data_IF_346507536611
#
_entry.id   IF_346507536611
#
_cell.length_a   1.000
_cell.length_b   1.000
_cell.length_c   1.000
_cell.angle_alpha   90.00
_cell.angle_beta   90.00
_cell.angle_gamma   90.00
#
_symmetry.space_group_name_H-M   'P 1'
#
loop_
_entity.id
_entity.type
_entity.pdbx_description
1 polymer ?
#
# COMPACT_ATOMS: atom_id res chain seq x y z
N UNK A 1 -75.64 -35.03 -22.93
CA UNK A 1 -74.05 -35.49 -21.95
C UNK A 1 -73.39 -36.35 -22.57
N UNK A 2 -72.47 -34.89 -22.36
CA UNK A 2 -71.13 -34.61 -22.90
C UNK A 2 -70.01 -35.11 -21.70
N UNK A 3 -68.92 -35.69 -22.27
CA UNK A 3 -67.92 -36.15 -21.62
C UNK A 3 -67.39 -34.65 -21.17
N UNK A 4 -65.70 -34.66 -20.13
CA UNK A 4 -65.09 -33.34 -19.93
C UNK A 4 -63.98 -33.45 -20.43
N UNK A 5 -63.64 -32.36 -20.95
CA UNK A 5 -62.42 -31.74 -21.37
C UNK A 5 -61.33 -32.22 -21.05
N UNK A 6 -60.50 -32.92 -21.56
CA UNK A 6 -59.34 -33.42 -21.02
C UNK A 6 -58.11 -32.05 -20.96
N UNK A 7 -58.82 -30.93 -21.29
CA UNK A 7 -57.31 -29.67 -21.52
C UNK A 7 -56.90 -29.25 -20.31
N UNK A 8 -57.70 -29.51 -19.00
CA UNK A 8 -57.33 -28.78 -17.85
C UNK A 8 -56.22 -29.78 -16.86
N UNK A 9 -56.24 -31.10 -17.21
CA UNK A 9 -54.47 -31.89 -16.60
C UNK A 9 -53.28 -31.47 -17.23
N UNK A 10 -52.96 -31.45 -18.34
CA UNK A 10 -52.32 -31.28 -19.09
C UNK A 10 -51.97 -29.77 -18.53
N UNK A 11 -52.53 -28.52 -18.36
CA UNK A 11 -51.78 -27.06 -17.89
C UNK A 11 -50.97 -27.11 -16.74
N UNK A 12 -51.29 -28.40 -15.22
CA UNK A 12 -50.39 -28.54 -14.33
C UNK A 12 -49.40 -29.43 -14.25
N UNK A 13 -49.02 -30.23 -14.87
CA UNK A 13 -48.36 -31.00 -15.20
C UNK A 13 -46.84 -30.43 -15.97
N UNK A 14 -46.77 -29.55 -16.36
CA UNK A 14 -46.09 -28.33 -17.32
C UNK A 14 -45.28 -27.57 -16.00
N UNK A 15 -46.68 -27.05 -15.15
CA UNK A 15 -46.18 -25.78 -13.84
C UNK A 15 -45.61 -26.61 -13.28
N UNK A 16 -46.13 -27.41 -12.25
CA UNK A 16 -44.94 -28.34 -11.74
C UNK A 16 -43.55 -29.03 -12.00
N UNK A 17 -43.48 -29.33 -13.35
CA UNK A 17 -42.07 -29.18 -13.50
C UNK A 17 -40.92 -28.41 -13.83
N UNK A 18 -41.63 -27.41 -14.31
CA UNK A 18 -40.88 -25.86 -14.58
C UNK A 18 -40.32 -24.84 -13.07
N UNK A 19 -41.58 -25.44 -12.11
CA UNK A 19 -41.20 -24.55 -10.44
C UNK A 19 -40.09 -26.14 -10.26
N UNK A 20 -40.00 -27.14 -10.62
CA UNK A 20 -38.94 -28.00 -9.43
C UNK A 20 -37.41 -28.08 -10.49
N UNK A 21 -37.47 -27.72 -11.63
CA UNK A 21 -36.43 -27.38 -12.50
C UNK A 21 -35.19 -25.84 -11.67
N UNK A 22 -36.44 -25.11 -11.75
CA UNK A 22 -35.78 -23.65 -11.00
C UNK A 22 -34.87 -23.77 -9.83
N UNK A 23 -36.01 -24.62 -8.84
CA UNK A 23 -35.65 -24.53 -7.64
C UNK A 23 -34.29 -25.45 -7.18
N UNK A 24 -34.47 -26.61 -8.06
CA UNK A 24 -32.68 -27.65 -8.42
C UNK A 24 -31.85 -26.54 -9.30
N UNK A 25 -32.25 -25.59 -9.90
CA UNK A 25 -30.88 -24.92 -10.43
C UNK A 25 -30.73 -23.53 -9.35
N UNK A 26 -30.94 -23.15 -9.12
CA UNK A 26 -31.00 -22.55 -7.48
C UNK A 26 -30.27 -22.90 -6.90
N UNK A 27 -30.75 -24.05 -6.27
CA UNK A 27 -30.25 -25.13 -5.02
C UNK A 27 -28.63 -25.42 -5.43
N UNK A 28 -28.29 -25.65 -6.85
CA UNK A 28 -27.18 -26.02 -7.10
C UNK A 28 -25.92 -24.74 -7.09
N UNK A 29 -27.11 -23.66 -7.47
CA UNK A 29 -25.88 -22.34 -8.27
C UNK A 29 -25.84 -21.80 -6.32
N UNK A 30 -26.64 -22.12 -5.24
CA UNK A 30 -26.60 -21.52 -3.84
C UNK A 30 -25.47 -22.66 -3.23
N UNK A 31 -25.47 -23.74 -4.21
CA UNK A 31 -24.35 -25.07 -2.85
C UNK A 31 -22.89 -24.45 -3.95
N UNK A 32 -23.03 -24.04 -5.59
CA UNK A 32 -21.69 -23.98 -5.65
C UNK A 32 -21.10 -22.43 -5.03
N UNK A 33 -22.00 -21.26 -5.15
CA UNK A 33 -21.52 -20.34 -4.45
C UNK A 33 -21.08 -20.87 -3.10
N UNK A 34 -21.88 -21.28 -2.48
CA UNK A 34 -21.23 -21.79 -0.73
C UNK A 34 -19.94 -22.80 -0.95
N UNK A 35 -19.92 -23.13 -2.03
CA UNK A 35 -18.57 -24.36 -1.80
C UNK A 35 -17.16 -23.64 -2.17
N UNK A 36 -17.82 -22.54 -3.33
CA UNK A 36 -16.89 -21.39 -3.40
C UNK A 36 -16.08 -20.57 -2.46
N UNK A 37 -17.49 -20.01 -1.80
CA UNK A 37 -16.85 -19.16 -0.38
C UNK A 37 -16.33 -20.39 0.66
N UNK A 38 -16.47 -21.34 0.28
CA UNK A 38 -15.61 -22.57 1.41
C UNK A 38 -14.43 -22.67 0.98
N UNK A 39 -14.38 -22.86 0.21
CA UNK A 39 -12.83 -22.95 -0.75
C UNK A 39 -12.09 -22.02 -0.25
N UNK A 40 -12.77 -20.68 -0.55
CA UNK A 40 -12.25 -19.09 -0.65
C UNK A 40 -11.86 -19.24 1.01
N UNK A 41 -12.54 -19.86 1.76
CA UNK A 41 -12.31 -19.56 3.58
C UNK A 41 -10.79 -20.68 3.86
N UNK A 42 -11.35 -22.09 3.09
CA UNK A 42 -10.40 -22.84 3.96
C UNK A 42 -9.10 -22.08 2.78
N UNK A 43 -8.97 -21.88 1.65
CA UNK A 43 -7.38 -21.13 1.21
C UNK A 43 -7.09 -20.24 1.95
N UNK A 44 -7.77 -19.30 2.90
CA UNK A 44 -7.41 -18.10 3.25
C UNK A 44 -7.28 -18.89 5.08
N UNK A 45 -7.41 -20.11 5.48
CA UNK A 45 -7.02 -20.73 6.57
C UNK A 45 -5.90 -21.42 6.65
N UNK A 46 -6.14 -22.22 5.66
CA UNK A 46 -4.73 -23.32 5.18
C UNK A 46 -4.28 -23.00 3.67
N UNK A 47 -3.61 -22.04 3.45
CA UNK A 47 -2.89 -21.77 2.27
C UNK A 47 -1.21 -22.96 2.34
N UNK A 48 -1.99 -24.07 1.94
CA UNK A 48 -0.74 -25.28 2.05
C UNK A 48 0.38 -25.27 0.45
N UNK A 49 0.03 -24.45 -0.57
CA UNK A 49 0.83 -24.15 -1.77
C UNK A 49 1.73 -22.37 -1.58
N UNK A 50 0.49 -21.66 -1.19
CA UNK A 50 0.48 -20.41 -1.51
C UNK A 50 1.53 -19.71 0.13
N UNK A 51 1.65 -20.59 0.93
CA UNK A 51 2.54 -20.39 1.72
C UNK A 51 4.01 -20.26 1.68
N UNK A 52 3.95 -21.80 0.82
CA UNK A 52 5.34 -21.93 0.67
C UNK A 52 6.50 -20.52 -0.18
N UNK A 53 5.29 -20.25 -1.71
CA UNK A 53 5.16 -19.47 -2.15
C UNK A 53 5.73 -18.17 -2.18
N UNK A 54 5.23 -17.74 -0.99
CA UNK A 54 5.18 -16.65 -0.19
C UNK A 54 6.33 -16.26 0.90
N UNK A 55 7.12 -17.42 1.21
CA UNK A 55 7.89 -17.35 2.11
C UNK A 55 9.01 -17.60 1.55
N UNK A 56 9.10 -18.30 0.07
CA UNK A 56 10.82 -18.58 -0.08
C UNK A 56 11.21 -16.98 -0.80
N UNK A 57 10.29 -15.91 -1.83
CA UNK A 57 11.02 -14.78 -1.74
C UNK A 57 11.64 -13.35 -0.24
N UNK A 58 10.72 -13.88 0.18
CA UNK A 58 10.66 -13.21 1.38
C UNK A 58 11.92 -13.69 2.10
N UNK A 59 11.81 -15.27 2.44
CA UNK A 59 13.75 -15.74 2.87
C UNK A 59 14.61 -15.51 2.05
N UNK A 60 14.80 -15.38 0.98
CA UNK A 60 15.74 -14.71 -0.04
C UNK A 60 16.48 -13.59 0.13
N UNK A 61 15.20 -13.00 -0.15
CA UNK A 61 15.71 -11.44 0.26
C UNK A 61 16.10 -10.82 2.20
N UNK A 62 15.83 -11.37 2.88
CA UNK A 62 16.22 -11.66 3.67
C UNK A 62 17.17 -12.17 3.70
N UNK A 63 17.88 -13.19 3.54
CA UNK A 63 18.98 -14.02 3.05
C UNK A 63 20.32 -13.05 2.17
N UNK A 64 19.54 -12.00 1.23
CA UNK A 64 20.44 -11.41 0.06
C UNK A 64 20.85 -10.30 0.81
N UNK A 65 20.06 -9.50 1.91
CA UNK A 65 20.34 -8.76 2.81
C UNK A 65 21.41 -8.78 3.81
N UNK A 66 21.27 -10.29 4.36
CA UNK A 66 22.25 -10.15 5.41
C UNK A 66 23.64 -10.87 5.01
N UNK A 67 23.44 -11.15 3.62
CA UNK A 67 24.79 -11.19 2.73
C UNK A 67 25.42 -10.07 2.29
N UNK A 68 24.67 -8.71 1.62
CA UNK A 68 25.31 -7.62 1.74
C UNK A 68 25.52 -7.06 2.76
N UNK A 69 24.87 -7.23 3.87
CA UNK A 69 25.26 -6.28 5.34
C UNK A 69 26.24 -7.53 6.03
N UNK A 70 26.88 -8.27 5.72
CA UNK A 70 28.38 -9.42 5.96
C UNK A 70 29.71 -8.52 5.46
N UNK A 71 29.63 -7.77 4.07
CA UNK A 71 31.04 -7.32 3.82
C UNK A 71 31.05 -5.77 4.15
N UNK A 72 30.17 -5.29 4.32
CA UNK A 72 29.54 -3.45 4.81
C UNK A 72 29.18 -3.44 6.35
N UNK A 73 29.25 -4.75 7.35
CA UNK A 73 29.37 -4.35 8.87
C UNK A 73 29.95 -3.49 9.21
N UNK A 74 31.72 -3.66 9.28
CA UNK A 74 32.36 -2.92 9.75
C UNK A 74 32.62 -1.46 9.31
N UNK A 75 31.92 -1.22 8.10
CA UNK A 75 32.08 0.34 7.57
C UNK A 75 30.14 1.10 7.87
N UNK A 76 29.81 0.01 8.51
CA UNK A 76 28.12 0.74 8.74
C UNK A 76 28.36 1.07 10.21
N UNK A 77 29.16 -0.12 11.16
CA UNK A 77 29.63 0.15 12.39
C UNK A 77 30.24 1.12 12.72
N UNK A 78 31.79 1.19 12.07
CA UNK A 78 32.73 2.72 11.62
C UNK A 78 31.69 3.95 12.46
N UNK A 79 32.30 4.60 13.44
CA UNK A 79 32.14 5.95 13.40
C UNK A 79 32.36 6.85 12.34
N UNK A 80 32.08 7.48 11.81
CA UNK A 80 32.47 8.70 11.00
C UNK A 80 33.85 8.97 11.43
N UNK A 81 34.53 8.95 10.36
CA UNK A 81 36.27 9.58 11.06
C UNK A 81 36.24 10.96 11.35
N UNK A 82 36.45 11.26 12.54
CA UNK A 82 36.49 12.22 13.28
C UNK A 82 37.39 13.51 12.20
N UNK A 83 36.91 14.60 12.33
CA UNK A 83 37.32 15.49 11.65
C UNK A 83 39.19 16.06 12.06
N UNK A 84 40.23 15.59 11.37
CA UNK A 84 41.37 15.81 11.76
C UNK A 84 41.89 16.95 11.19
N UNK A 85 42.44 17.79 11.87
CA UNK A 85 43.39 19.36 11.29
C UNK A 85 42.51 20.50 11.44
N UNK A 86 43.06 21.73 11.48
CA UNK A 86 42.30 23.11 11.85
C UNK A 86 41.45 23.38 10.76
N UNK A 87 40.39 24.02 10.57
CA UNK A 87 39.85 24.40 9.58
C UNK A 87 40.28 25.73 8.51
N UNK A 88 40.36 24.97 7.33
CA UNK A 88 40.98 25.57 6.28
C UNK A 88 42.42 24.88 5.81
N UNK A 89 43.28 23.95 7.07
CA UNK A 89 43.97 22.66 6.22
C UNK A 89 43.69 22.25 5.22
N UNK A 90 44.71 21.44 4.58
CA UNK A 90 44.55 20.67 3.82
C UNK A 90 44.18 19.19 3.96
N UNK A 91 44.79 18.98 5.02
CA UNK A 91 43.91 17.73 5.77
C UNK A 91 42.46 17.70 6.59
N UNK A 92 42.10 18.74 7.18
CA UNK A 92 40.78 19.18 7.50
C UNK A 92 39.80 19.34 6.01
N UNK A 93 40.14 19.55 5.23
CA UNK A 93 38.95 19.28 3.57
C UNK A 93 39.15 18.39 3.36
N UNK A 94 40.56 17.03 3.31
CA UNK A 94 40.63 15.97 2.75
C UNK A 94 39.92 14.61 3.46
N UNK A 95 39.94 15.42 4.86
CA UNK A 95 38.63 14.37 5.63
C UNK A 95 37.51 14.99 5.71
N UNK A 96 37.18 16.16 5.60
CA UNK A 96 36.10 16.21 5.16
C UNK A 96 35.09 15.81 3.68
N UNK A 97 35.65 15.58 2.85
CA UNK A 97 35.54 14.93 2.02
C UNK A 97 35.18 13.52 2.30
N UNK A 98 36.00 12.70 2.59
CA UNK A 98 35.74 11.43 2.70
C UNK A 98 34.59 10.84 3.88
N UNK A 99 34.80 12.15 4.87
CA UNK A 99 33.45 11.74 5.53
C UNK A 99 31.63 12.42 4.81
N UNK A 100 32.16 13.14 3.84
CA UNK A 100 31.16 13.62 2.96
C UNK A 100 30.36 11.98 1.74
N UNK A 101 31.88 11.62 1.51
CA UNK A 101 31.93 10.36 0.78
C UNK A 101 31.18 8.84 1.35
N UNK A 102 31.90 8.69 2.58
CA UNK A 102 31.22 7.62 3.02
C UNK A 102 30.02 8.06 3.78
N UNK A 103 29.66 8.90 4.01
CA UNK A 103 28.13 9.47 4.23
C UNK A 103 27.11 9.44 3.32
N UNK A 104 27.31 9.62 1.76
CA UNK A 104 26.66 9.19 1.08
C UNK A 104 26.72 7.25 0.87
N UNK A 105 27.46 7.38 0.74
CA UNK A 105 27.43 5.79 0.34
C UNK A 105 26.83 5.05 1.38
N UNK A 106 26.88 5.33 2.65
CA UNK A 106 25.75 4.86 3.59
C UNK A 106 24.46 5.30 2.88
N UNK A 107 24.06 5.84 2.63
CA UNK A 107 22.69 6.68 2.44
C UNK A 107 22.49 6.25 1.25
N UNK A 108 22.73 5.76 0.24
CA UNK A 108 22.77 5.02 -1.21
C UNK A 108 22.37 3.52 -0.78
N UNK A 109 23.44 2.85 0.27
CA UNK A 109 23.11 1.36 0.43
C UNK A 109 22.09 1.39 1.39
N UNK A 110 21.69 2.30 2.81
CA UNK A 110 20.49 2.13 2.96
C UNK A 110 19.30 2.05 1.93
N UNK A 111 19.47 2.59 1.14
CA UNK A 111 17.97 2.89 0.24
C UNK A 111 17.55 1.81 -0.59
N UNK A 112 18.90 1.46 -1.02
CA UNK A 112 19.19 0.30 -1.91
C UNK A 112 18.66 -1.05 -1.81
N UNK A 113 18.81 -0.99 0.41
CA UNK A 113 18.79 -2.33 0.72
C UNK A 113 16.62 -2.04 1.13
N UNK A 114 16.60 -1.02 1.53
CA UNK A 114 15.77 -0.72 2.06
C UNK A 114 14.58 -0.88 0.31
N UNK A 115 14.80 -0.55 -1.00
CA UNK A 115 14.34 -0.82 -1.92
C UNK A 115 14.21 -2.18 -2.01
N UNK A 116 15.10 -2.86 -1.87
CA UNK A 116 14.87 -4.23 -1.83
C UNK A 116 13.84 -5.21 -0.94
N UNK A 117 14.37 -4.54 -0.34
CA UNK A 117 13.08 -5.17 1.38
C UNK A 117 11.61 -5.02 0.79
N UNK A 118 11.29 -3.86 0.16
CA UNK A 118 9.93 -3.52 -0.15
C UNK A 118 9.66 -4.09 -1.29
N UNK A 119 10.50 -4.39 -1.94
CA UNK A 119 10.59 -5.03 -3.53
C UNK A 119 10.31 -6.27 -3.07
N UNK A 120 10.73 -7.42 -2.29
CA UNK A 120 10.42 -8.42 -1.24
C UNK A 120 8.92 -8.46 -1.33
N UNK A 121 8.62 -7.48 -0.34
CA UNK A 121 7.40 -7.53 0.55
C UNK A 121 6.52 -7.29 -0.50
N UNK A 122 6.64 -6.73 -1.31
CA UNK A 122 5.40 -6.37 -2.74
C UNK A 122 5.33 -7.58 -3.31
N UNK A 123 6.33 -8.76 -3.74
CA UNK A 123 6.34 -10.22 -3.92
C UNK A 123 5.88 -11.23 -3.14
N UNK A 124 5.70 -10.58 -2.46
CA UNK A 124 5.34 -12.30 -1.51
C UNK A 124 3.82 -12.60 -1.37
N UNK A 125 3.41 -12.37 -2.10
CA UNK A 125 1.78 -12.89 -2.52
C UNK A 125 0.98 -12.02 -1.96
N UNK A 126 -0.55 -11.73 -2.08
CA UNK A 126 -1.09 -10.87 -1.33
C UNK A 126 -1.61 -11.00 0.16
N UNK A 127 -1.10 -11.98 0.74
CA UNK A 127 -1.33 -12.17 1.95
C UNK A 127 0.01 -12.24 2.89
N UNK A 128 0.97 -12.23 2.21
CA UNK A 128 1.92 -11.68 2.94
C UNK A 128 2.51 -10.33 2.79
N UNK A 129 1.88 -9.38 1.61
CA UNK A 129 1.76 -8.29 1.56
C UNK A 129 0.50 -7.75 2.82
N UNK A 130 -0.39 -8.33 2.52
CA UNK A 130 -1.03 -7.78 4.00
C UNK A 130 -1.08 -8.17 5.05
N UNK A 131 -0.17 -9.03 5.69
CA UNK A 131 0.17 -9.78 7.16
C UNK A 131 1.32 -7.88 7.28
N UNK A 132 1.98 -7.60 6.33
CA UNK A 132 3.27 -6.59 6.81
C UNK A 132 2.27 -5.33 6.77
N UNK A 133 1.24 -5.15 6.16
CA UNK A 133 0.72 -4.11 6.16
C UNK A 133 0.00 -4.10 7.70
N UNK A 134 -0.58 -5.19 8.04
CA UNK A 134 -1.60 -4.93 9.63
C UNK A 134 -0.29 -4.43 10.55
N UNK A 135 0.98 -4.97 10.35
CA UNK A 135 1.81 -4.60 11.41
C UNK A 135 1.80 -3.61 11.15
N UNK A 136 2.57 -3.02 10.17
CA UNK A 136 3.14 -1.51 9.80
C UNK A 136 1.67 -0.35 9.76
N UNK A 137 0.79 -0.97 9.45
CA UNK A 137 -0.38 0.19 9.62
C UNK A 137 -1.16 0.27 11.19
N UNK A 138 -0.92 -1.19 11.73
CA UNK A 138 -1.15 -0.76 13.11
C UNK A 138 -0.32 -0.07 13.83
N UNK A 139 1.33 -0.18 13.94
CA UNK A 139 1.89 1.05 14.20
C UNK A 139 1.82 2.17 14.05
N UNK A 140 1.49 2.63 12.80
CA UNK A 140 1.16 3.81 12.50
C UNK A 140 -0.06 4.53 12.82
N UNK A 141 -1.06 3.70 13.38
CA UNK A 141 -2.44 4.15 13.92
C UNK A 141 -2.08 4.56 15.39
N UNK A 142 -1.20 3.37 16.13
CA UNK A 142 -0.78 3.51 17.66
C UNK A 142 0.19 5.00 17.56
N UNK A 143 0.91 5.34 16.69
CA UNK A 143 1.40 6.66 16.55
C UNK A 143 0.53 7.89 16.21
N UNK A 144 -0.27 7.56 15.28
CA UNK A 144 -1.18 8.67 15.66
C UNK A 144 -2.23 9.31 16.87
N UNK A 145 -2.55 7.60 17.16
CA UNK A 145 -3.13 8.19 18.32
C UNK A 145 -2.39 8.67 19.64
N UNK A 146 -1.21 8.29 19.77
CA UNK A 146 -0.22 9.05 21.03
C UNK A 146 -0.19 10.22 20.40
N UNK A 147 -0.13 10.51 19.29
CA UNK A 147 0.32 12.51 18.75
C UNK A 147 -1.34 12.87 19.41
N UNK A 148 -2.64 12.83 18.64
CA UNK A 148 -3.64 12.87 19.09
C UNK A 148 -3.88 13.12 20.32
N UNK A 149 -3.52 11.75 21.01
CA UNK A 149 -3.87 12.28 23.42
C UNK A 149 -3.27 13.05 23.65
N UNK A 150 -1.54 13.32 22.92
CA UNK A 150 -0.54 14.11 23.32
C UNK A 150 -1.65 15.57 23.53
N UNK A 151 -1.92 15.98 21.90
CA UNK A 151 -2.54 17.32 21.97
C UNK A 151 -3.53 17.71 23.05
N UNK A 152 -4.28 16.60 23.48
CA UNK A 152 -5.60 17.06 24.05
C UNK A 152 -5.62 15.94 25.17
N UNK A 153 -4.97 15.51 25.95
CA UNK A 153 -4.65 14.42 27.04
C UNK A 153 -6.11 14.43 27.58
N UNK A 154 -6.88 15.29 28.28
CA UNK A 154 -8.09 15.11 28.36
C UNK A 154 -9.39 15.19 27.68
N UNK A 155 -9.67 15.42 26.74
CA UNK A 155 -10.24 15.13 25.57
C UNK A 155 -10.20 14.17 24.64
N UNK A 156 -9.21 13.82 24.45
CA UNK A 156 -9.01 12.96 23.52
C UNK A 156 -8.71 11.64 23.82
N UNK A 157 -9.60 10.44 24.01
CA UNK A 157 -8.96 9.14 24.28
C UNK A 157 -9.26 8.28 23.74
N UNK A 158 -8.74 8.20 22.40
CA UNK A 158 -9.02 7.15 21.33
C UNK A 158 -9.36 5.54 21.63
N UNK A 159 -10.47 4.90 21.03
CA UNK A 159 -10.46 3.43 21.38
C UNK A 159 -9.64 2.83 20.44
N UNK A 160 -8.62 2.79 20.74
CA UNK A 160 -6.68 1.72 20.25
C UNK A 160 -7.28 0.52 20.09
N UNK A 161 -7.66 -0.29 20.86
CA UNK A 161 -8.00 -1.79 20.57
C UNK A 161 -8.96 -2.28 19.19
N UNK A 162 -9.94 -1.24 19.46
CA UNK A 162 -11.31 -1.64 18.58
C UNK A 162 -10.75 -0.94 17.08
N UNK A 163 -10.53 0.40 17.17
CA UNK A 163 -9.69 0.97 15.83
C UNK A 163 -8.45 0.20 15.41
N UNK A 164 -7.51 -0.22 16.40
CA UNK A 164 -6.83 -1.47 15.79
C UNK A 164 -7.24 -2.86 14.91
N UNK A 165 -8.13 -3.38 15.54
CA UNK A 165 -8.71 -4.22 14.98
C UNK A 165 -9.92 -3.91 13.73
N UNK A 166 -10.25 -2.83 13.68
CA UNK A 166 -10.90 -2.48 12.89
C UNK A 166 -9.77 -2.54 11.02
N UNK A 167 -8.87 -1.85 11.36
CA UNK A 167 -7.63 -1.72 10.48
C UNK A 167 -7.27 -2.86 10.07
N UNK A 168 -7.56 -3.72 10.93
CA UNK A 168 -6.67 -5.41 10.53
C UNK A 168 -8.02 -5.77 9.70
N UNK A 169 -8.75 -5.97 10.13
CA UNK A 169 -10.20 -6.77 9.76
C UNK A 169 -10.24 -5.69 7.82
N UNK A 170 -10.38 -4.42 7.92
CA UNK A 170 -10.25 -3.65 6.82
C UNK A 170 -9.38 -3.88 5.36
N UNK A 171 -8.08 -4.63 6.20
CA UNK A 171 -7.24 -5.28 5.07
C UNK A 171 -7.43 -6.77 4.85
N UNK A 172 -7.81 -7.74 6.14
CA UNK A 172 -7.69 -9.30 5.90
C UNK A 172 -8.67 -9.21 4.83
N UNK A 173 -10.26 -8.31 4.74
CA UNK A 173 -11.34 -8.53 4.14
C UNK A 173 -10.94 -7.80 2.63
N UNK A 174 -10.14 -6.85 2.26
CA UNK A 174 -9.10 -6.14 1.03
C UNK A 174 -8.70 -7.65 0.51
N UNK A 175 -7.67 -8.29 1.47
CA UNK A 175 -7.16 -9.16 1.14
C UNK A 175 -8.13 -10.74 0.32
N UNK A 176 -9.30 -10.90 1.03
CA UNK A 176 -10.07 -11.59 0.74
C UNK A 176 -10.65 -11.43 -0.60
N UNK A 177 -10.54 -10.25 -0.92
CA UNK A 177 -11.03 -9.89 -2.09
C UNK A 177 -10.39 -10.35 -3.34
N UNK A 178 -9.44 -10.34 -3.17
CA UNK A 178 -8.41 -10.98 -4.60
C UNK A 178 -8.53 -12.55 -4.51
N UNK A 179 -9.09 -13.40 -3.63
CA UNK A 179 -9.54 -14.47 -3.53
C UNK A 179 -10.93 -14.56 -3.60
N UNK A 180 -11.80 -13.59 -4.06
CA UNK A 180 -13.10 -14.58 -4.54
C UNK A 180 -14.07 -13.29 -3.40
N UNK A 181 -13.92 -13.02 -2.26
CA UNK A 181 -14.65 -12.55 -1.72
C UNK A 181 -15.42 -10.82 -2.22
N UNK A 182 -16.72 -11.26 -2.42
CA UNK A 182 -17.38 -9.81 -2.91
C UNK A 182 -16.43 -8.51 -2.03
N UNK A 183 -16.09 -7.32 -2.71
CA UNK A 183 -15.70 -6.26 -2.35
C UNK A 183 -16.60 -4.97 -1.07
N UNK A 184 -17.93 -5.42 -1.73
CA UNK A 184 -18.88 -4.79 -0.32
C UNK A 184 -18.63 -5.68 0.92
N UNK A 185 -18.02 -6.11 1.06
CA UNK A 185 -17.65 -6.55 2.66
C UNK A 185 -16.61 -6.10 3.16
N UNK A 186 -15.58 -6.11 2.34
CA UNK A 186 -14.44 -4.47 2.75
C UNK A 186 -14.55 -3.20 2.72
N UNK A 187 -15.44 -2.73 1.94
CA UNK A 187 -16.38 -1.46 1.94
C UNK A 187 -17.55 -1.15 3.30
N UNK A 188 -18.05 -2.73 3.45
CA UNK A 188 -19.08 -2.27 5.06
C UNK A 188 -18.32 -2.18 6.08
N UNK A 189 -16.83 -2.50 6.39
CA UNK A 189 -16.41 -2.96 7.33
C UNK A 189 -16.00 -1.32 8.37
N UNK A 190 -15.70 -0.26 7.29
CA UNK A 190 -15.29 0.78 8.28
C UNK A 190 -16.59 1.74 8.56
N UNK A 191 -18.06 1.66 7.80
CA UNK A 191 -19.21 2.11 8.68
C UNK A 191 -19.42 1.27 9.44
N UNK A 192 -19.58 -0.01 9.64
CA UNK A 192 -20.12 -0.96 10.52
C UNK A 192 -19.05 -1.05 12.06
N UNK A 193 -17.55 -0.96 11.80
CA UNK A 193 -16.72 -0.72 13.08
C UNK A 193 -17.25 0.77 13.20
N UNK A 194 -17.33 1.50 13.11
CA UNK A 194 -17.60 3.05 13.29
C UNK A 194 -19.71 2.87 14.43
N UNK A 195 -20.18 2.15 13.50
CA UNK A 195 -20.95 2.68 14.23
C UNK A 195 -21.00 1.34 15.46
N UNK A 196 -20.40 0.16 15.49
CA UNK A 196 -19.98 -0.15 16.97
C UNK A 196 -19.26 0.43 17.67
N UNK A 197 -17.74 0.59 17.55
CA UNK A 197 -17.09 1.63 18.19
C UNK A 197 -17.96 3.23 18.88
N UNK A 198 -18.85 3.60 18.62
CA UNK A 198 -20.13 4.78 18.63
C UNK A 198 -20.66 4.00 19.67
N UNK A 199 -21.18 2.84 19.71
CA UNK A 199 -21.80 2.08 20.40
C UNK A 199 -21.32 1.80 21.77
N UNK A 200 -20.24 0.79 21.66
CA UNK A 200 -18.98 0.64 22.48
C UNK A 200 -18.94 1.82 23.59
N UNK A 201 -18.34 2.96 23.25
CA UNK A 201 -18.25 4.37 23.61
C UNK A 201 -19.36 4.47 24.44
N UNK A 202 -20.51 4.44 23.98
CA UNK A 202 -21.83 5.16 24.50
C UNK A 202 -21.90 4.23 26.02
N UNK A 203 -22.41 2.89 25.81
CA UNK A 203 -22.67 1.63 26.11
C UNK A 203 -21.49 0.99 27.76
N UNK A 204 -20.30 1.26 26.90
CA UNK A 204 -19.51 0.58 28.04
C UNK A 204 -18.82 1.76 28.53
N UNK A 205 -18.41 2.68 28.52
CA UNK A 205 -17.26 3.72 29.21
C UNK A 205 -18.55 4.72 29.71
N UNK A 206 -19.48 4.05 30.88
CA UNK A 206 -20.49 5.15 31.69
C UNK A 206 -19.82 6.31 32.58
N UNK A 207 -18.71 5.94 32.72
CA UNK A 207 -17.91 6.68 33.78
C UNK A 207 -16.62 7.58 32.97
N UNK A 208 -16.18 7.31 31.79
CA UNK A 208 -14.77 8.36 31.14
C UNK A 208 -16.12 9.05 30.23
N UNK A 209 -15.58 10.20 30.65
CA UNK A 209 -15.94 11.61 29.89
C UNK A 209 -15.95 11.19 28.19
N UNK A 210 -16.71 10.56 27.48
CA UNK A 210 -16.84 10.82 26.29
C UNK A 210 -16.78 12.11 25.58
N UNK A 211 -16.22 12.63 24.85
CA UNK A 211 -16.05 13.19 23.87
C UNK A 211 -16.25 13.66 22.39
N UNK A 212 -16.33 14.16 21.63
CA UNK A 212 -16.81 14.50 20.56
C UNK A 212 -15.12 14.24 19.80
N UNK A 213 -14.57 14.42 20.36
CA UNK A 213 -12.85 14.16 20.13
C UNK A 213 -12.33 12.87 19.94
N UNK A 214 -12.57 12.46 20.96
CA UNK A 214 -12.47 10.96 20.97
C UNK A 214 -13.14 9.96 20.02
N UNK A 215 -14.23 10.47 19.96
CA UNK A 215 -14.86 9.53 18.52
C UNK A 215 -14.24 10.03 17.02
N UNK A 216 -14.30 11.27 16.41
CA UNK A 216 -13.69 12.10 15.60
C UNK A 216 -12.32 11.22 15.21
N UNK A 217 -11.69 11.34 16.87
CA UNK A 217 -9.81 10.87 16.37
C UNK A 217 -9.72 9.38 16.06
N UNK A 218 -10.61 8.63 16.75
CA UNK A 218 -10.76 7.03 16.33
C UNK A 218 -11.09 6.98 14.98
N UNK A 219 -12.61 7.77 14.69
CA UNK A 219 -12.72 7.62 13.09
C UNK A 219 -12.09 7.79 12.12
N UNK A 220 -11.20 9.01 12.18
CA UNK A 220 -10.02 9.70 11.44
C UNK A 220 -8.88 8.74 11.13
N UNK A 221 -8.40 8.04 12.29
CA UNK A 221 -7.07 7.12 12.31
C UNK A 221 -7.52 5.54 11.77
N UNK A 222 -8.89 5.23 11.73
CA UNK A 222 -9.00 3.91 11.02
C UNK A 222 -9.83 4.63 9.45
N UNK A 223 -10.52 5.93 9.38
CA UNK A 223 -10.46 6.37 7.78
C UNK A 223 -8.95 6.69 7.08
N UNK A 224 -8.45 7.58 7.40
CA UNK A 224 -7.05 8.08 7.10
C UNK A 224 -5.96 6.32 6.89
N UNK A 225 -5.63 6.10 7.78
CA UNK A 225 -4.72 4.70 8.02
C UNK A 225 -5.32 3.46 7.49
N UNK A 226 -6.64 3.48 8.64
CA UNK A 226 -6.64 2.13 8.08
C UNK A 226 -7.54 1.95 6.37
N UNK A 227 -8.72 2.46 6.21
CA UNK A 227 -9.60 2.73 5.16
C UNK A 227 -8.75 2.89 3.31
N UNK A 228 -7.98 4.20 3.76
CA UNK A 228 -7.39 4.61 2.61
C UNK A 228 -6.08 3.59 1.84
N UNK A 229 -5.46 2.91 3.10
CA UNK A 229 -4.25 2.46 2.57
C UNK A 229 -4.98 0.98 2.57
N UNK A 230 -6.03 0.01 2.63
CA UNK A 230 -6.57 -0.96 2.42
C UNK A 230 -6.55 -1.40 0.92
N UNK A 231 -6.65 -0.02 -0.10
CA UNK A 231 -6.54 0.18 -1.34
C UNK A 231 -5.07 -0.24 -1.77
N UNK A 232 -4.03 -0.18 -0.83
CA UNK A 232 -2.74 -1.00 -1.68
C UNK A 232 -3.09 -2.38 -1.76
N UNK A 233 -3.88 -2.98 -0.80
CA UNK A 233 -3.98 -4.23 -0.84
C UNK A 233 -5.00 -5.16 -1.94
N UNK A 234 -6.29 -4.02 -2.34
CA UNK A 234 -6.72 -4.24 -3.44
C UNK A 234 -6.17 -4.44 -4.21
N UNK A 235 -5.22 -3.51 -4.59
CA UNK A 235 -4.22 -3.10 -5.69
C UNK A 235 -3.58 -3.95 -6.48
N UNK A 236 -2.98 -4.61 -5.42
CA UNK A 236 -2.22 -5.99 -5.23
C UNK A 236 -2.64 -6.75 -5.62
N UNK A 237 -3.49 -7.20 -5.42
CA UNK A 237 -4.64 -8.26 -5.06
C UNK A 237 -5.12 -8.61 -7.04
N UNK A 238 -5.19 -7.26 -7.46
CA UNK A 238 -5.44 -7.12 -8.84
C UNK A 238 -4.59 -8.12 -9.98
N UNK A 239 -5.96 -9.10 -10.90
CA UNK A 239 -5.29 -9.82 -11.78
C UNK A 239 -3.99 -10.62 -11.91
N UNK A 240 -4.58 -11.78 -11.96
CA UNK A 240 -3.38 -12.54 -12.30
C UNK A 240 -2.73 -12.44 -13.54
N UNK A 241 -1.57 -12.07 -13.83
CA UNK A 241 -0.66 -12.10 -14.84
C UNK A 241 -0.01 -13.79 -15.22
N UNK A 242 -0.84 -14.51 -16.68
CA UNK A 242 0.07 -15.29 -17.17
C UNK A 242 1.42 -15.53 -17.03
N UNK A 243 1.91 -16.39 -16.60
CA UNK A 243 3.80 -16.66 -16.69
C UNK A 243 4.29 -16.81 -17.94
N UNK A 244 3.54 -16.80 -18.80
CA UNK A 244 4.30 -16.69 -20.36
C UNK A 244 4.54 -15.16 -20.62
N UNK A 245 3.17 -14.85 -20.45
CA UNK A 245 3.14 -12.93 -20.67
C UNK A 245 4.52 -12.13 -19.94
N UNK A 246 4.39 -13.01 -18.58
CA UNK A 246 5.48 -12.18 -17.29
C UNK A 246 6.88 -12.35 -18.46
N UNK A 247 7.33 -13.44 -18.80
CA UNK A 247 8.08 -13.74 -19.21
C UNK A 247 8.57 -13.28 -20.53
N UNK A 248 7.56 -12.49 -21.16
CA UNK A 248 7.40 -11.31 -22.53
C UNK A 248 8.11 -9.97 -22.20
N UNK A 249 7.31 -9.95 -20.87
CA UNK A 249 7.76 -8.07 -20.23
C UNK A 249 8.63 -8.30 -19.91
N UNK A 250 9.67 -9.65 -18.67
CA UNK A 250 10.78 -9.68 -18.62
C UNK A 250 11.82 -9.59 -19.11
N UNK A 251 11.53 -10.19 -20.80
CA UNK A 251 12.73 -10.82 -21.90
C UNK A 251 13.04 -9.34 -21.84
N UNK A 252 14.90 -9.57 -21.46
CA UNK A 252 16.03 -8.36 -21.72
C UNK A 252 16.28 -8.76 -23.22
N UNK A 253 15.92 -10.20 -24.35
CA UNK A 253 16.86 -9.96 -25.34
C UNK A 253 18.19 -10.77 -25.34
N UNK A 254 17.86 -11.15 -23.83
CA UNK A 254 19.64 -12.09 -23.76
C UNK A 254 18.87 -13.60 -23.13
N UNK A 255 19.17 -14.38 -24.16
CA UNK A 255 18.89 -15.92 -24.13
C UNK A 255 19.47 -16.60 -22.96
N UNK A 256 20.49 -16.38 -22.58
CA UNK A 256 20.92 -16.83 -21.10
C UNK A 256 19.98 -16.28 -20.05
N UNK A 257 19.64 -14.95 -19.78
CA UNK A 257 19.20 -14.27 -19.09
C UNK A 257 17.86 -14.92 -18.90
N UNK A 258 16.93 -14.63 -20.45
CA UNK A 258 15.64 -15.26 -20.16
C UNK A 258 15.40 -17.04 -20.10
N UNK A 259 16.13 -17.71 -20.17
CA UNK A 259 15.97 -19.20 -19.74
C UNK A 259 16.01 -19.26 -18.30
N UNK A 260 17.15 -18.49 -17.44
CA UNK A 260 17.24 -18.90 -16.34
C UNK A 260 15.49 -17.87 -15.36
N UNK A 261 15.86 -16.64 -15.95
CA UNK A 261 14.11 -16.09 -15.90
C UNK A 261 13.19 -17.00 -15.97
N UNK A 262 13.13 -17.95 -17.47
CA UNK A 262 12.02 -19.03 -17.50
C UNK A 262 12.41 -20.35 -16.52
N UNK A 263 13.36 -20.71 -16.26
CA UNK A 263 13.50 -22.06 -14.95
C UNK A 263 13.18 -21.41 -13.81
N UNK A 264 12.71 -20.16 -13.64
CA UNK A 264 12.36 -19.93 -11.79
C UNK A 264 11.02 -19.03 -12.10
N UNK A 265 10.37 -19.03 -12.98
CA UNK A 265 9.26 -18.46 -13.67
C UNK A 265 8.54 -19.89 -12.90
N UNK A 266 8.81 -21.30 -13.55
CA UNK A 266 7.93 -22.65 -12.85
C UNK A 266 8.01 -22.98 -11.56
N UNK A 267 8.90 -22.01 -10.83
CA UNK A 267 8.97 -22.17 -9.30
C UNK A 267 8.17 -20.97 -8.66
N UNK A 268 7.86 -19.75 -8.98
CA UNK A 268 7.25 -18.98 -8.58
C UNK A 268 5.51 -18.85 -8.81
N UNK A 269 4.79 -19.35 -7.53
CA UNK A 269 3.63 -19.32 -7.55
C UNK A 269 2.71 -18.10 -8.36
N UNK A 270 2.14 -18.16 -8.79
CA UNK A 270 1.43 -16.90 -9.56
C UNK A 270 0.31 -15.88 -9.25
N UNK A 271 0.19 -15.89 -7.63
CA UNK A 271 0.13 -15.05 -6.57
C UNK A 271 0.94 -13.80 -6.63
N UNK A 272 1.96 -14.60 -6.59
CA UNK A 272 3.40 -13.74 -6.85
C UNK A 272 3.57 -12.43 -7.42
N UNK A 273 3.54 -12.76 -8.99
CA UNK A 273 3.38 -11.79 -9.81
C UNK A 273 1.86 -11.76 -10.39
N UNK A 274 1.33 -10.83 -9.59
CA UNK A 274 -0.30 -10.38 -10.26
C UNK A 274 0.10 -9.17 -11.00
N UNK A 275 -0.43 -8.79 -11.81
CA UNK A 275 -1.05 -7.35 -12.45
C UNK A 275 -1.03 -6.33 -11.30
N UNK A 276 -1.45 -6.35 -10.57
CA UNK A 276 -1.23 -5.59 -9.45
C UNK A 276 -0.26 -5.28 -8.60
N UNK A 277 0.56 -6.64 -8.11
CA UNK A 277 1.83 -6.23 -7.78
C UNK A 277 3.09 -5.27 -8.27
N UNK A 278 2.46 -6.04 -9.70
CA UNK A 278 3.69 -4.77 -10.46
C UNK A 278 3.48 -3.13 -10.51
N UNK A 279 2.47 -3.07 -10.79
CA UNK A 279 1.70 -1.71 -10.39
C UNK A 279 1.68 -1.32 -8.99
N UNK A 280 1.48 -1.82 -8.18
CA UNK A 280 1.65 -1.46 -6.89
C UNK A 280 3.12 -1.11 -6.82
N UNK A 281 4.09 -1.80 -7.62
CA UNK A 281 5.98 -1.91 -6.88
C UNK A 281 6.43 -0.78 -7.94
N UNK A 282 5.75 -0.45 -9.04
CA UNK A 282 5.87 0.77 -10.01
C UNK A 282 5.24 1.48 -9.59
N UNK A 283 4.04 2.01 -8.86
CA UNK A 283 3.43 3.34 -8.28
C UNK A 283 4.46 3.32 -6.61
N UNK A 284 4.72 2.94 -6.06
CA UNK A 284 5.84 3.15 -5.20
C UNK A 284 6.71 3.56 -5.38
N UNK A 285 7.48 2.94 -6.08
CA UNK A 285 8.86 3.49 -7.17
C UNK A 285 8.65 4.90 -7.54
N UNK A 286 7.40 4.68 -7.95
CA UNK A 286 7.14 6.73 -8.95
C UNK A 286 7.13 7.55 -7.80
N UNK A 287 6.58 7.25 -6.32
CA UNK A 287 6.35 8.65 -5.51
C UNK A 287 7.85 8.60 -4.55
N UNK A 288 8.94 7.93 -5.04
CA UNK A 288 9.81 7.69 -3.96
C UNK A 288 10.67 8.98 -4.83
N UNK A 289 10.35 8.37 -6.44
CA UNK A 289 11.10 9.02 -7.24
C UNK A 289 10.26 10.93 -7.28
N UNK A 290 8.97 11.29 -6.77
CA UNK A 290 9.12 12.36 -6.60
C UNK A 290 9.09 13.18 -5.11
N UNK A 291 9.79 12.19 -4.35
CA UNK A 291 10.24 12.79 -3.22
C UNK A 291 11.63 13.25 -3.80
N UNK A 292 12.82 12.05 -4.54
CA UNK A 292 13.83 12.73 -5.07
C UNK A 292 14.06 13.78 -5.84
N UNK A 293 13.26 13.37 -6.50
CA UNK A 293 13.29 14.86 -7.63
C UNK A 293 12.53 15.82 -6.69
N UNK A 294 11.54 16.26 -5.89
CA UNK A 294 11.57 17.53 -5.03
C UNK A 294 12.70 17.87 -4.25
N UNK A 295 13.08 16.93 -3.37
CA UNK A 295 14.37 17.26 -3.04
C UNK A 295 15.71 17.89 -3.45
N UNK A 296 15.84 17.23 -4.84
CA UNK A 296 17.13 17.82 -5.62
C UNK A 296 16.77 19.07 -6.00
N UNK A 297 15.52 19.33 -6.64
CA UNK A 297 15.02 20.21 -7.16
C UNK A 297 15.38 21.46 -6.16
N UNK A 298 14.43 20.96 -4.79
CA UNK A 298 14.09 21.86 -4.04
C UNK A 298 15.70 22.59 -3.86
N UNK A 299 16.48 21.84 -3.30
CA UNK A 299 17.85 22.13 -2.71
C UNK A 299 18.45 22.95 -3.44
N UNK A 300 18.49 22.74 -5.08
CA UNK A 300 19.43 23.71 -5.98
C UNK A 300 18.62 24.95 -6.27
N UNK A 301 17.55 24.80 -6.84
CA UNK A 301 16.76 25.56 -7.27
C UNK A 301 15.79 26.25 -6.81
N UNK A 302 15.47 25.99 -5.60
CA UNK A 302 14.30 26.42 -4.35
C UNK A 302 14.37 27.92 -4.04
N UNK A 303 13.59 28.58 -4.45
CA UNK A 303 13.30 30.34 -4.18
C UNK A 303 11.90 30.05 -3.55
N UNK A 304 11.14 30.04 -4.16
CA UNK A 304 9.60 29.89 -3.39
C UNK A 304 9.44 29.22 -2.50
N UNK A 305 8.80 29.51 -1.54
CA UNK A 305 8.06 28.85 -0.26
C UNK A 305 7.19 28.45 -0.95
N UNK A 306 6.11 27.02 -0.80
CA UNK A 306 5.00 26.76 -0.96
C UNK A 306 4.07 27.17 -0.51
N UNK A 307 4.43 27.58 1.06
CA UNK A 307 3.56 28.25 1.90
C UNK A 307 3.46 30.15 1.86
N UNK A 308 3.85 30.43 0.46
CA UNK A 308 3.66 32.00 0.32
C UNK A 308 3.08 31.80 -0.70
N UNK A 309 2.97 30.81 -1.57
CA UNK A 309 1.65 30.59 -2.78
C UNK A 309 0.41 29.65 -2.01
N UNK A 310 0.91 29.36 -1.69
CA UNK A 310 -0.40 28.30 -1.35
C UNK A 310 -1.11 28.44 0.50
N UNK A 311 -0.47 29.38 1.03
CA UNK A 311 -1.15 29.72 2.33
C UNK A 311 -0.66 28.93 3.55
N UNK A 312 -0.37 27.42 2.87
CA UNK A 312 0.23 26.35 3.67
C UNK A 312 1.08 26.17 4.28
N UNK A 313 0.94 26.99 5.71
CA UNK A 313 2.46 27.11 6.59
C UNK A 313 3.32 25.93 7.78
N UNK A 314 2.67 24.87 7.44
CA UNK A 314 2.64 23.40 7.88
C UNK A 314 3.62 22.88 7.99
N UNK A 315 4.77 23.17 6.97
CA UNK A 315 5.89 22.60 6.09
C UNK A 315 7.09 24.02 5.28
N UNK A 316 7.53 24.78 6.41
CA UNK A 316 7.93 25.90 6.02
C UNK A 316 9.41 25.61 4.53
N UNK A 317 10.07 24.31 5.00
CA UNK A 317 10.98 24.29 3.80
C UNK A 317 10.94 23.66 2.86
N UNK A 318 9.54 23.63 2.71
CA UNK A 318 8.96 22.96 1.16
C UNK A 318 9.18 24.03 0.07
N UNK A 319 9.45 23.78 -1.29
CA UNK A 319 9.29 24.66 -1.98
C UNK A 319 8.58 24.14 -3.55
N UNK A 320 8.17 25.55 -4.43
CA UNK A 320 7.32 25.00 -5.32
C UNK A 320 7.98 24.56 -6.70
N UNK A 321 9.58 25.06 -7.48
CA UNK A 321 10.32 24.50 -7.76
C UNK A 321 10.21 22.84 -7.33
N UNK A 322 10.42 22.75 -6.19
CA UNK A 322 10.80 21.38 -5.59
C UNK A 322 9.91 20.72 -5.72
N UNK A 323 8.62 21.17 -5.80
CA UNK A 323 7.57 20.36 -6.10
C UNK A 323 7.24 20.27 -7.66
N UNK A 324 7.86 21.24 -8.35
CA UNK A 324 7.23 20.51 -9.79
C UNK A 324 8.09 19.73 -10.36
N UNK A 325 9.96 19.69 -9.45
CA UNK A 325 10.51 18.68 -10.06
C UNK A 325 10.16 17.20 -9.84
N UNK A 326 9.36 17.40 -8.14
CA UNK A 326 9.04 16.21 -7.86
C UNK A 326 7.95 15.63 -8.94
N UNK A 327 6.94 16.68 -9.59
CA UNK A 327 6.00 15.92 -10.77
C UNK A 327 6.42 15.29 -12.24
N UNK A 328 7.94 16.00 -12.18
CA UNK A 328 8.58 16.13 -13.42
C UNK A 328 9.09 14.28 -13.53
N UNK A 329 9.58 14.66 -12.06
CA UNK A 329 10.28 13.27 -12.15
C UNK A 329 9.75 11.88 -12.00
N UNK A 330 8.49 12.19 -11.25
CA UNK A 330 7.57 11.22 -11.18
C UNK A 330 6.87 10.86 -12.27
N UNK A 331 6.37 11.93 -13.39
CA UNK A 331 5.94 12.05 -14.33
C UNK A 331 6.67 10.81 -15.74
N UNK A 332 8.03 10.71 -15.57
CA UNK A 332 8.81 10.37 -16.50
C UNK A 332 8.44 8.51 -15.84
N UNK A 333 9.18 8.10 -14.69
CA UNK A 333 8.57 6.88 -13.85
C UNK A 333 7.40 6.52 -14.32
N UNK A 334 6.32 7.70 -13.97
CA UNK A 334 5.13 6.57 -14.35
C UNK A 334 4.36 6.54 -15.56
N UNK A 335 5.46 7.53 -16.47
CA UNK A 335 4.95 7.49 -17.75
C UNK A 335 5.87 6.07 -18.74
N UNK A 336 7.00 5.82 -18.29
CA UNK A 336 8.17 4.67 -18.32
C UNK A 336 7.10 3.32 -18.18
N UNK A 337 6.50 3.18 -16.77
CA UNK A 337 5.83 2.15 -15.95
C UNK A 337 4.63 2.12 -17.22
N UNK A 338 3.70 2.65 -17.93
CA UNK A 338 2.60 2.78 -18.11
C UNK A 338 2.78 2.21 -19.04
N UNK A 339 3.89 2.66 -19.93
CA UNK A 339 4.53 2.18 -21.43
C UNK A 339 4.99 0.32 -21.24
N UNK A 340 5.81 0.02 -20.57
CA UNK A 340 6.56 -1.07 -19.73
C UNK A 340 5.19 -2.35 -19.66
N UNK A 341 3.48 -1.09 -18.98
CA UNK A 341 2.89 -2.04 -18.78
C UNK A 341 1.83 -2.38 -19.80
N UNK A 342 1.61 -1.90 -21.33
CA UNK A 342 0.86 -1.73 -22.11
C UNK A 342 -0.27 -0.96 -21.59
N UNK A 343 -0.08 -0.63 -21.18
CA UNK A 343 -1.16 0.85 -21.05
C UNK A 343 -1.84 1.52 -21.92
N UNK A 344 -3.16 1.70 -22.43
CA UNK A 344 -3.76 2.57 -23.66
C UNK A 344 -2.96 3.80 -23.43
N UNK A 345 -2.86 4.39 -24.90
CA UNK A 345 -1.93 5.74 -24.58
C UNK A 345 -1.49 6.45 -23.73
N UNK A 346 -0.49 5.45 -23.19
CA UNK A 346 0.68 5.79 -22.02
C UNK A 346 1.52 6.63 -21.94
N UNK A 347 1.29 7.53 -23.30
CA UNK A 347 1.87 8.73 -23.64
C UNK A 347 0.95 9.56 -22.70
N UNK A 348 -0.31 9.50 -22.80
CA UNK A 348 -1.39 10.54 -21.71
C UNK A 348 -1.36 9.96 -20.53
N UNK A 349 -1.87 8.90 -20.03
CA UNK A 349 -2.11 8.74 -19.17
C UNK A 349 -0.82 7.91 -18.23
N UNK A 350 0.38 7.97 -18.41
CA UNK A 350 1.06 8.16 -18.25
C UNK A 350 1.73 9.40 -17.10
N UNK A 351 1.96 10.50 -18.04
CA UNK A 351 2.26 11.59 -17.26
C UNK A 351 1.08 12.26 -16.07
N UNK A 352 -0.49 12.21 -16.59
CA UNK A 352 -1.77 12.33 -15.76
C UNK A 352 -1.60 11.58 -14.54
N UNK A 353 -1.28 10.41 -14.56
CA UNK A 353 -1.19 9.42 -13.39
C UNK A 353 0.17 9.99 -12.28
N UNK A 354 1.29 10.44 -13.40
CA UNK A 354 2.63 10.81 -12.19
C UNK A 354 2.16 12.43 -11.55
N UNK A 355 1.18 12.89 -12.21
CA UNK A 355 1.05 14.28 -11.56
C UNK A 355 -0.05 14.35 -10.74
N UNK A 356 -1.04 12.98 -10.80
CA UNK A 356 -1.90 12.56 -10.01
C UNK A 356 -1.02 12.40 -8.71
N UNK A 357 -0.31 10.98 -8.72
CA UNK A 357 0.44 10.57 -7.52
C UNK A 357 1.57 11.37 -6.75
N UNK A 358 2.29 12.46 -7.87
CA UNK A 358 3.03 13.19 -7.17
C UNK A 358 2.41 14.32 -6.63
N UNK A 359 0.77 14.61 -6.65
CA UNK A 359 0.39 15.94 -5.87
C UNK A 359 -0.19 15.16 -4.47
N UNK A 360 -1.01 13.88 -4.78
CA UNK A 360 -1.54 13.01 -3.68
C UNK A 360 -0.57 12.94 -2.42
N UNK A 361 0.80 12.48 -3.16
CA UNK A 361 1.55 12.11 -2.19
C UNK A 361 2.44 13.49 -1.53
N UNK A 362 2.50 14.63 -1.80
CA UNK A 362 2.79 16.16 -0.84
C UNK A 362 1.48 16.14 -0.25
N UNK A 363 -0.08 15.91 -1.00
CA UNK A 363 -0.75 16.40 0.44
C UNK A 363 -0.83 15.26 1.40
N UNK A 364 -0.46 14.02 1.31
CA UNK A 364 -0.38 13.33 2.47
C UNK A 364 1.07 13.29 3.38
N UNK A 365 1.65 13.88 2.91
CA UNK A 365 3.05 13.97 3.65
C UNK A 365 2.29 15.36 4.68
N UNK A 366 1.90 16.99 4.12
CA UNK A 366 1.28 18.19 4.42
C UNK A 366 0.40 17.37 5.38
N UNK A 367 -0.43 16.46 5.38
CA UNK A 367 -1.62 15.85 6.04
C UNK A 367 -0.86 15.26 7.32
N UNK A 368 0.12 14.75 7.44
CA UNK A 368 0.90 14.14 8.96
C UNK A 368 1.75 15.43 9.06
N UNK A 369 2.18 16.08 8.50
CA UNK A 369 3.20 17.25 9.28
C UNK A 369 2.09 18.35 9.89
N UNK A 370 0.60 18.43 9.48
CA UNK A 370 -0.30 19.07 10.05
C UNK A 370 -0.96 18.27 11.20
N UNK A 371 -0.93 16.84 11.63
CA UNK A 371 -0.91 16.33 12.66
C UNK A 371 0.12 16.31 13.87
N UNK A 372 1.51 16.69 13.25
CA UNK A 372 2.26 16.61 14.34
C UNK A 372 2.75 18.11 14.73
N UNK A 373 2.08 19.10 14.06
CA UNK A 373 1.68 20.76 14.57
C UNK A 373 0.84 21.08 15.53
N UNK A 374 0.35 20.42 15.44
CA UNK A 374 -1.15 20.11 16.19
C UNK A 374 -0.83 19.36 17.55
N UNK A 375 0.01 18.48 17.55
CA UNK A 375 0.49 17.60 19.08
C UNK A 375 2.11 18.26 19.42
N UNK A 376 2.35 19.72 18.69
CA UNK A 376 3.38 20.31 19.34
C UNK A 376 4.79 19.11 18.85
N UNK A 377 4.63 18.16 18.29
CA UNK A 377 5.85 17.38 17.94
C UNK A 377 6.42 17.68 16.65
N UNK A 378 7.76 16.85 16.58
CA UNK A 378 8.56 17.12 14.77
C UNK A 378 8.13 15.74 14.59
N UNK A 379 8.14 14.53 15.31
CA UNK A 379 8.44 13.71 14.48
C UNK A 379 6.89 12.58 14.81
N UNK A 380 6.51 11.44 14.29
CA UNK A 380 5.29 10.90 14.86
C UNK A 380 5.55 9.65 15.95
N UNK A 381 7.13 9.52 16.06
CA UNK A 381 7.49 8.52 16.82
C UNK A 381 9.35 8.35 16.92
N UNK A 382 9.43 7.64 17.32
CA UNK A 382 11.18 7.40 17.98
C UNK A 382 11.52 5.71 17.54
N UNK A 383 10.30 5.00 16.67
CA UNK A 383 10.57 3.16 16.34
C UNK A 383 11.75 3.20 15.85
N UNK A 384 12.43 3.98 14.78
CA UNK A 384 13.08 4.12 13.50
C UNK A 384 14.45 5.23 14.13
N UNK A 385 15.60 4.27 15.24
CA UNK A 385 16.97 5.34 15.36
C UNK A 385 17.13 6.04 14.39
N UNK A 386 16.93 7.54 14.38
CA UNK A 386 17.36 8.72 13.64
C UNK A 386 16.62 8.88 12.53
N UNK A 387 15.33 7.98 12.73
CA UNK A 387 14.66 8.15 11.23
C UNK A 387 13.07 8.03 11.43
N UNK A 388 12.32 8.59 12.63
CA UNK A 388 11.14 8.87 12.92
C UNK A 388 10.60 7.92 13.31
N UNK A 389 9.27 7.90 13.20
CA UNK A 389 8.10 6.84 13.28
C UNK A 389 7.68 6.70 11.87
N UNK A 390 6.88 5.19 12.36
CA UNK A 390 6.42 4.64 10.65
C UNK A 390 5.68 5.54 9.73
N UNK A 391 4.49 6.04 10.66
CA UNK A 391 3.69 7.21 10.29
C UNK A 391 4.34 8.20 9.02
N UNK A 392 5.77 9.13 9.48
CA UNK A 392 6.39 9.46 8.88
C UNK A 392 7.12 9.07 7.87
N UNK A 393 6.70 7.39 7.35
CA UNK A 393 7.61 6.64 6.19
C UNK A 393 6.55 6.33 5.57
N UNK A 394 5.69 6.35 5.75
CA UNK A 394 3.91 6.19 4.85
C UNK A 394 3.41 7.32 4.84
N UNK A 395 3.25 8.55 5.29
CA UNK A 395 2.80 10.02 4.52
C UNK A 395 2.50 10.08 4.03
N UNK A 396 2.99 10.10 2.64
CA UNK A 396 2.87 9.88 0.92
C UNK A 396 2.03 8.98 0.12
N UNK A 397 2.04 7.82 1.20
CA UNK A 397 1.32 6.62 0.40
C UNK A 397 -0.44 6.61 0.76
N UNK A 398 -0.57 7.10 2.35
CA UNK A 398 -2.04 7.13 2.21
C UNK A 398 -2.85 7.86 1.30
N UNK A 399 -2.78 9.02 1.20
CA UNK A 399 -3.67 9.54 0.36
C UNK A 399 -3.78 9.26 -0.92
N UNK A 400 -2.76 8.80 -1.76
CA UNK A 400 -2.56 8.08 -2.66
C UNK A 400 -3.23 6.81 -3.51
N UNK A 401 -3.00 6.04 -2.41
CA UNK A 401 -3.62 4.55 -2.66
C UNK A 401 -5.03 4.17 -3.26
N UNK A 402 -5.90 4.83 -2.74
CA UNK A 402 -7.37 5.22 -2.96
C UNK A 402 -7.46 5.57 -4.59
N UNK A 403 -6.91 7.16 -4.75
CA UNK A 403 -7.28 7.44 -6.41
C UNK A 403 -6.39 6.57 -7.81
N UNK A 404 -4.80 6.00 -6.99
CA UNK A 404 -4.33 5.25 -8.01
C UNK A 404 -5.06 3.62 -7.91
N UNK A 405 -5.62 3.37 -7.03
CA UNK A 405 -6.75 1.77 -6.93
C UNK A 405 -7.86 2.28 -8.78
N UNK A 406 -8.08 3.42 -8.06
CA UNK A 406 -9.84 3.64 -9.14
C UNK A 406 -9.19 4.48 -9.97
N UNK A 407 -8.10 4.60 -10.72
CA UNK A 407 -7.19 5.26 -11.96
C UNK A 407 -6.93 3.81 -12.63
N UNK A 408 -5.89 2.77 -11.46
CA UNK A 408 -5.49 1.64 -12.62
C UNK A 408 -6.72 0.58 -13.01
N UNK A 409 -7.67 1.04 -12.34
CA UNK A 409 -9.20 -0.17 -12.51
C UNK A 409 -9.69 0.49 -13.72
N UNK A 410 -9.87 1.72 -14.05
CA UNK A 410 -10.22 2.29 -15.32
C UNK A 410 -9.38 1.82 -16.21
N UNK A 411 -8.12 2.14 -16.34
CA UNK A 411 -7.32 1.63 -17.24
C UNK A 411 -7.50 -0.05 -17.67
N UNK A 412 -7.70 -0.84 -16.79
CA UNK A 412 -7.78 -2.37 -16.64
C UNK A 412 -9.17 -2.51 -17.62
N UNK A 413 -10.12 -1.50 -17.36
CA UNK A 413 -11.19 -1.55 -18.49
C UNK A 413 -11.18 -0.99 -19.67
N UNK A 414 -10.66 -0.22 -19.94
CA UNK A 414 -9.76 0.24 -21.41
C UNK A 414 -9.39 -0.86 -21.92
N UNK A 415 -8.55 -1.43 -21.30
CA UNK A 415 -7.70 -2.73 -21.44
C UNK A 415 -8.78 -3.88 -21.83
N UNK A 416 -9.61 -3.67 -21.31
CA UNK A 416 -10.85 -5.17 -21.94
C UNK A 416 -11.08 -6.16 -20.59
N UNK A 417 -9.63 -5.82 -19.49
CA UNK A 417 -9.63 -6.80 -18.58
C UNK A 417 -11.13 -6.42 -17.47
N UNK A 418 -12.05 -7.18 -17.21
CA UNK A 418 -13.35 -7.12 -16.49
C UNK A 418 -12.87 -7.76 -15.52
#
# INVERSE_FOLDING_TARGET
MQPPREDALAGAWVRGGLGRGRRAAAATRTQASLSHVASATTAIIFPGESLKGAITPIILVIFLCLLAAIPLGPSLTQTPPELVGEPGSATYERSSRVKKVLGLQRRVFTSVMLGALVSAWIFSGTLGFTLVLCLCGSRALREYYDMAEAAQPEQCKPARKCGTAALCLMYLTACGAAYGLPLAYSDAVLPVAYLLIVTYLLTLKRNAQMTIAAVQTTFMGMFYIGYLSSFWVRMRGMGAIPTGDMLKVMSTGVPFIDATLGSWATYISPDVFTQGAVVTWWTMISIAASDVGAYFTGKNFGKTRLADVTGISVSPNKTMEGFLGGIVLCSVFATTGARLMGWPMWWVFGPIYGVMISTLGLLGDLTVSLFKRDAGVKDTGNLLPGHGGILDRVDSYMLTAAPVYFFVQFISRLQGFS
#
